data_IF_819774634026
#
_entry.id   IF_819774634026
#
_cell.length_a   1.000
_cell.length_b   1.000
_cell.length_c   1.000
_cell.angle_alpha   90.00
_cell.angle_beta   90.00
_cell.angle_gamma   90.00
#
_symmetry.space_group_name_H-M   'P 1'
#
loop_
_entity.id
_entity.type
_entity.pdbx_description
1 polymer ?
#
# COMPACT_ATOMS: atom_id res chain seq x y z
N UNK A 1 4.50 21.95 20.14
CA UNK A 1 4.56 20.68 20.85
C UNK A 1 6.27 20.60 21.43
N UNK A 2 6.54 20.50 22.16
CA UNK A 2 8.18 20.67 22.30
C UNK A 2 8.27 18.99 22.24
N UNK A 3 9.07 18.32 21.44
CA UNK A 3 9.78 16.59 21.63
C UNK A 3 10.72 16.74 22.32
N UNK A 4 11.04 16.29 23.08
CA UNK A 4 12.23 15.25 23.87
C UNK A 4 12.95 14.30 22.68
N UNK A 5 13.92 14.82 21.99
CA UNK A 5 14.28 13.74 20.72
C UNK A 5 15.22 12.53 21.46
N UNK A 6 15.37 13.35 22.89
CA UNK A 6 16.25 12.17 23.85
C UNK A 6 15.31 11.14 24.42
N UNK A 7 14.22 11.38 24.16
CA UNK A 7 13.41 10.41 24.79
C UNK A 7 13.19 8.60 24.68
N UNK A 8 13.96 8.04 25.25
CA UNK A 8 13.87 6.30 25.36
C UNK A 8 12.61 5.98 25.80
N UNK A 9 11.69 5.60 25.03
CA UNK A 9 10.98 4.70 25.34
C UNK A 9 11.33 3.49 26.31
N UNK A 10 10.69 2.42 27.21
CA UNK A 10 10.92 1.71 27.73
C UNK A 10 10.87 0.18 27.12
N UNK A 11 11.69 -0.46 27.11
CA UNK A 11 11.41 -2.06 26.36
C UNK A 11 10.07 -2.45 26.65
N UNK A 12 9.41 -2.54 27.91
CA UNK A 12 8.31 -3.25 28.09
C UNK A 12 6.85 -1.64 27.80
N UNK A 13 6.19 -2.44 27.29
CA UNK A 13 5.43 -2.19 27.00
C UNK A 13 3.55 -2.34 28.38
N UNK A 14 3.23 -1.43 28.83
CA UNK A 14 1.85 -2.02 29.31
C UNK A 14 0.97 -1.44 29.11
N UNK A 15 -0.30 -2.27 28.90
CA UNK A 15 -1.65 -1.75 28.98
C UNK A 15 -2.40 -2.43 30.08
N UNK A 16 -3.73 -1.45 29.99
CA UNK A 16 -4.66 -1.70 30.78
C UNK A 16 -6.08 -1.89 30.03
N UNK A 17 -6.68 -2.97 29.90
CA UNK A 17 -7.82 -2.80 28.94
C UNK A 17 -8.89 -3.76 29.78
N UNK A 18 -10.25 -2.56 30.57
CA UNK A 18 -11.02 -3.28 31.47
C UNK A 18 -10.55 -4.41 32.39
N UNK A 19 -9.63 -3.51 33.08
CA UNK A 19 -9.01 -4.15 34.71
C UNK A 19 -8.20 -4.99 34.72
N UNK A 20 -7.98 -5.71 33.52
CA UNK A 20 -6.82 -6.65 32.81
C UNK A 20 -5.67 -6.29 32.24
N UNK A 21 -4.59 -6.62 33.18
CA UNK A 21 -3.29 -5.89 32.60
C UNK A 21 -2.46 -6.52 31.59
N UNK A 22 -1.98 -6.28 30.72
CA UNK A 22 -1.30 -6.61 29.38
C UNK A 22 0.13 -5.76 29.59
N UNK A 23 1.19 -6.84 29.52
CA UNK A 23 2.60 -6.60 28.97
C UNK A 23 3.44 -7.14 27.87
N UNK A 24 4.03 -6.38 26.86
CA UNK A 24 4.51 -7.22 26.04
C UNK A 24 5.67 -6.34 26.13
N UNK A 25 6.96 -7.33 25.36
CA UNK A 25 7.92 -6.26 25.05
C UNK A 25 7.62 -5.04 23.78
N UNK A 26 8.48 -4.58 23.70
CA UNK A 26 8.35 -3.33 22.35
C UNK A 26 9.11 -4.03 21.62
N UNK A 27 8.33 -3.70 20.31
CA UNK A 27 8.92 -3.96 18.86
C UNK A 27 10.18 -3.25 18.62
N UNK A 28 11.18 -3.26 18.72
CA UNK A 28 12.62 -2.81 18.61
C UNK A 28 13.21 -2.75 17.22
N UNK A 29 12.73 -4.16 16.56
CA UNK A 29 13.64 -4.30 15.35
C UNK A 29 13.87 -3.05 14.46
N UNK A 30 14.99 -2.73 14.30
CA UNK A 30 15.28 -2.32 13.16
C UNK A 30 15.21 -2.92 11.54
N UNK A 31 14.28 -2.28 10.68
CA UNK A 31 14.20 -2.53 9.68
C UNK A 31 15.35 -1.93 8.80
N UNK A 32 16.16 -2.67 7.94
CA UNK A 32 16.94 -1.99 7.19
C UNK A 32 17.07 -3.36 5.98
N UNK A 33 18.10 -2.94 5.03
CA UNK A 33 18.62 -4.00 4.39
C UNK A 33 18.88 -5.53 4.67
N UNK A 34 19.69 -4.82 5.96
CA UNK A 34 20.43 -6.73 6.14
C UNK A 34 19.13 -7.50 7.15
N UNK A 35 18.12 -6.63 7.66
CA UNK A 35 16.99 -7.35 8.45
C UNK A 35 15.82 -7.77 8.06
N UNK A 36 15.78 -7.21 6.30
CA UNK A 36 14.46 -7.63 5.60
C UNK A 36 15.08 -8.21 4.55
N UNK A 37 16.15 -8.17 3.89
CA UNK A 37 16.30 -8.72 2.57
C UNK A 37 17.66 -9.51 2.80
N UNK A 38 17.48 -10.72 3.53
CA UNK A 38 18.32 -11.73 4.08
C UNK A 38 17.87 -13.10 2.88
N UNK A 39 16.48 -13.20 2.17
CA UNK A 39 16.25 -14.36 0.90
C UNK A 39 15.69 -14.28 0.24
N UNK A 40 16.25 -14.35 -0.67
CA UNK A 40 15.59 -14.42 -2.14
C UNK A 40 14.91 -15.71 -2.78
N UNK A 41 13.69 -16.11 -2.62
CA UNK A 41 12.79 -17.10 -2.76
C UNK A 41 12.49 -17.73 -4.23
N UNK A 42 11.93 -16.65 -5.09
CA UNK A 42 12.03 -16.53 -6.01
C UNK A 42 13.47 -16.63 -7.33
N UNK A 43 12.76 -17.50 -8.56
CA UNK A 43 13.39 -17.66 -9.82
C UNK A 43 14.59 -16.60 -10.30
N UNK A 44 13.70 -15.01 -10.10
CA UNK A 44 14.31 -13.61 -10.64
C UNK A 44 14.78 -13.52 -9.05
N UNK A 45 16.24 -12.97 -9.35
CA UNK A 45 16.90 -12.76 -7.84
C UNK A 45 17.56 -11.29 -7.80
N UNK A 46 17.40 -10.02 -8.99
CA UNK A 46 17.62 -9.38 -9.11
C UNK A 46 16.90 -8.17 -8.57
N UNK A 47 17.67 -7.49 -7.51
CA UNK A 47 16.50 -6.30 -6.91
C UNK A 47 17.23 -5.18 -7.18
N UNK A 48 16.98 -3.96 -7.84
CA UNK A 48 17.03 -2.57 -7.95
C UNK A 48 17.04 -2.28 -6.82
N UNK A 49 18.12 -0.98 -6.50
CA UNK A 49 18.24 -0.44 -5.73
C UNK A 49 16.81 0.40 -5.36
N UNK A 50 16.16 1.04 -6.23
CA UNK A 50 14.73 1.60 -5.69
C UNK A 50 14.12 0.99 -5.11
N UNK A 51 14.02 -0.31 -5.83
CA UNK A 51 12.52 -1.37 -5.32
C UNK A 51 13.34 -1.88 -3.91
N UNK A 52 14.47 -1.99 -4.00
CA UNK A 52 14.97 -2.17 -2.33
C UNK A 52 14.83 -1.03 -1.25
N UNK A 53 14.57 0.30 -1.83
CA UNK A 53 13.92 1.41 -0.92
C UNK A 53 12.79 1.02 -0.34
N UNK A 54 12.32 1.05 -1.41
CA UNK A 54 10.72 0.94 -1.49
C UNK A 54 9.91 -0.11 -0.61
N UNK A 55 11.06 -1.32 -0.59
CA UNK A 55 10.28 -2.50 0.44
C UNK A 55 10.58 -1.96 1.62
N UNK A 56 11.83 -1.60 2.13
CA UNK A 56 12.49 -0.99 3.23
C UNK A 56 11.22 0.07 3.54
N UNK A 57 10.94 1.22 2.75
CA UNK A 57 10.15 2.16 3.50
C UNK A 57 8.51 1.34 3.42
N UNK A 58 8.23 0.37 2.60
CA UNK A 58 7.08 0.03 2.93
C UNK A 58 6.74 -0.81 4.05
N UNK A 59 8.26 -2.01 4.73
CA UNK A 59 8.36 -2.52 5.87
C UNK A 59 8.61 -1.37 7.26
N UNK A 60 8.71 -0.33 7.12
CA UNK A 60 8.97 0.26 7.97
C UNK A 60 7.25 1.35 8.45
N UNK A 61 6.92 1.63 7.04
CA UNK A 61 5.24 2.05 7.40
C UNK A 61 3.97 0.95 8.20
N UNK A 62 4.67 0.04 7.54
CA UNK A 62 3.81 -1.18 8.49
C UNK A 62 4.14 -1.47 9.91
N UNK A 63 5.75 -1.73 10.28
CA UNK A 63 5.81 -1.40 12.02
C UNK A 63 5.07 -0.64 12.82
N UNK A 64 4.39 0.36 12.39
CA UNK A 64 3.51 1.72 12.94
C UNK A 64 2.05 1.31 12.66
N UNK A 65 1.56 0.38 11.50
CA UNK A 65 0.51 0.48 10.81
C UNK A 65 -0.56 -0.79 11.63
N UNK A 66 -1.37 -1.02 12.04
CA UNK A 66 -2.60 -1.79 12.55
C UNK A 66 -2.46 -2.76 11.81
N UNK A 67 -2.04 -3.76 12.30
CA UNK A 67 -2.18 -5.43 11.60
C UNK A 67 -4.02 -5.45 11.54
N UNK A 68 -4.12 -6.38 10.41
CA UNK A 68 -3.73 -6.85 9.01
C UNK A 68 -3.37 -6.08 8.49
N UNK A 69 -1.74 -5.67 8.36
CA UNK A 69 -1.84 -4.62 7.07
C UNK A 69 -1.14 -4.97 5.63
N UNK A 70 -1.11 -4.06 4.56
CA UNK A 70 -0.08 -4.21 3.60
C UNK A 70 0.21 -2.84 2.84
N UNK A 71 1.20 -2.72 2.37
CA UNK A 71 1.85 -1.22 2.03
C UNK A 71 2.21 -1.62 0.84
N UNK A 72 1.94 -0.46 -0.05
CA UNK A 72 2.62 -0.08 -1.57
C UNK A 72 3.34 0.93 -1.56
N UNK A 73 4.55 0.73 -2.20
CA UNK A 73 5.61 1.65 -2.38
C UNK A 73 5.83 2.11 -3.55
N UNK A 74 6.46 3.32 -4.29
CA UNK A 74 6.61 3.61 -5.57
C UNK A 74 7.98 4.65 -5.97
N UNK A 75 8.77 4.73 -6.02
CA UNK A 75 9.89 5.55 -6.04
C UNK A 75 10.28 6.65 -4.91
N UNK A 76 10.52 5.79 -3.92
CA UNK A 76 10.72 6.86 -2.47
C UNK A 76 9.56 7.26 -2.28
N UNK A 77 7.71 6.83 -2.25
CA UNK A 77 7.04 6.52 -1.30
C UNK A 77 5.71 6.01 -1.37
N UNK A 78 5.03 6.14 0.02
CA UNK A 78 3.97 5.46 -0.25
C UNK A 78 2.44 5.75 -0.85
N UNK A 79 2.15 4.66 -1.52
CA UNK A 79 1.25 5.06 -3.20
C UNK A 79 -0.17 4.31 -2.77
N UNK A 80 0.08 3.68 -1.38
CA UNK A 80 -1.48 2.54 -1.03
C UNK A 80 -1.10 1.99 0.12
N UNK A 81 -2.02 1.96 1.76
CA UNK A 81 -1.83 1.14 2.85
C UNK A 81 -3.62 0.85 2.85
N UNK A 82 -3.11 -0.67 3.05
CA UNK A 82 -4.46 -1.19 3.77
C UNK A 82 -4.39 -1.63 5.37
N UNK A 83 -5.06 -1.75 5.78
CA UNK A 83 -4.72 -1.53 7.57
C UNK A 83 -5.87 -2.19 8.45
N UNK A 84 -5.85 -2.50 9.72
CA UNK A 84 -6.72 -3.15 10.37
C UNK A 84 -7.83 -4.23 9.62
N UNK A 85 -7.51 -4.54 8.53
CA UNK A 85 -8.55 -5.20 7.95
C UNK A 85 -8.64 -7.02 8.76
N UNK A 86 -9.91 -7.50 8.34
CA UNK A 86 -10.11 -8.76 9.32
C UNK A 86 -9.42 -10.11 8.63
N UNK A 87 -8.54 -9.52 6.98
CA UNK A 87 -8.38 -10.70 6.35
C UNK A 87 -6.81 -10.03 5.66
N UNK A 88 -5.75 -10.41 4.96
CA UNK A 88 -4.93 -10.52 4.67
C UNK A 88 -4.76 -9.76 3.33
N UNK A 89 -5.95 -10.69 2.07
CA UNK A 89 -6.57 -10.36 0.48
C UNK A 89 -7.01 -8.81 0.79
N UNK A 90 -7.89 -8.92 1.68
CA UNK A 90 -8.44 -7.47 1.83
C UNK A 90 -7.46 -6.45 2.17
N UNK A 91 -6.55 -6.32 3.00
CA UNK A 91 -5.81 -5.75 2.83
C UNK A 91 -4.79 -5.69 1.86
N UNK A 92 -4.67 -6.08 0.78
CA UNK A 92 -3.65 -6.21 -0.45
C UNK A 92 -4.60 -5.69 -1.26
N UNK A 93 -6.28 -5.99 -1.05
CA UNK A 93 -7.05 -5.20 -2.45
C UNK A 93 -7.15 -3.57 -1.68
N UNK A 94 -7.46 -3.49 -0.40
CA UNK A 94 -7.73 -1.87 -0.04
C UNK A 94 -6.42 -0.73 -0.18
N UNK A 95 -5.45 -1.87 0.02
CA UNK A 95 -3.78 -1.27 -0.40
C UNK A 95 -3.62 -0.88 -2.00
N UNK A 96 -3.76 -1.97 -2.91
CA UNK A 96 -4.08 -2.05 -4.31
C UNK A 96 -4.67 -0.67 -4.70
N UNK A 97 -6.39 -0.69 -4.37
CA UNK A 97 -7.13 0.31 -4.70
C UNK A 97 -6.30 1.75 -4.28
N UNK A 98 -5.96 2.49 -3.52
CA UNK A 98 -5.60 3.18 -3.09
C UNK A 98 -4.43 3.73 -4.01
N UNK A 99 -3.30 2.57 -4.33
CA UNK A 99 -2.33 3.10 -5.55
C UNK A 99 -3.02 3.50 -6.48
N UNK A 100 -3.78 2.51 -7.28
CA UNK A 100 -4.70 2.37 -8.44
C UNK A 100 -5.32 4.16 -8.35
N UNK A 101 -5.63 4.42 -7.52
CA UNK A 101 -6.38 5.92 -7.30
C UNK A 101 -5.36 7.23 -7.03
N UNK A 102 -4.39 6.62 -6.43
CA UNK A 102 -2.86 7.56 -6.50
C UNK A 102 -2.23 7.70 -7.26
N UNK A 103 -2.28 6.38 -8.67
CA UNK A 103 -1.66 7.03 -10.23
C UNK A 103 -2.70 7.49 -11.31
N UNK A 104 -3.96 6.80 -10.88
CA UNK A 104 -4.89 7.65 -11.69
C UNK A 104 -5.02 9.22 -11.44
N UNK A 105 -4.73 9.51 -10.04
CA UNK A 105 -4.70 11.31 -10.13
C UNK A 105 -3.47 11.72 -10.95
N UNK A 106 -2.39 10.91 -11.62
CA UNK A 106 -1.73 11.70 -12.41
C UNK A 106 -2.35 11.65 -14.08
N UNK A 107 -3.26 11.31 -14.15
CA UNK A 107 -3.79 11.29 -15.34
C UNK A 107 -3.83 12.63 -16.02
N UNK A 108 -3.68 12.84 -16.99
CA UNK A 108 -3.34 14.35 -17.62
C UNK A 108 -5.02 14.93 -17.58
N UNK A 109 -6.05 14.09 -17.96
CA UNK A 109 -7.54 14.48 -17.77
C UNK A 109 -8.13 15.21 -16.59
N UNK A 110 -7.62 13.86 -15.25
CA UNK A 110 -7.31 14.25 -14.11
C UNK A 110 -6.65 15.59 -13.37
N UNK A 111 -5.58 15.60 -13.59
CA UNK A 111 -4.64 16.92 -13.33
C UNK A 111 -5.15 18.07 -13.91
N UNK A 112 -5.22 17.87 -15.21
CA UNK A 112 -5.79 19.28 -15.82
C UNK A 112 -7.50 19.33 -15.53
N UNK A 113 -7.82 19.27 -14.71
CA UNK A 113 -9.38 19.72 -14.69
C UNK A 113 -9.65 21.24 -14.26
N UNK A 114 -10.51 21.60 -15.44
CA UNK A 114 -10.93 23.08 -15.48
C UNK A 114 -11.33 23.98 -14.15
N UNK A 115 -10.70 23.86 -12.70
CA UNK A 115 -11.34 24.27 -11.95
C UNK A 115 -11.53 25.86 -12.23
N UNK A 116 -12.81 26.39 -11.26
CA UNK A 116 -13.01 27.95 -11.41
C UNK A 116 -11.74 28.00 -9.98
N UNK A 117 -12.27 29.03 -10.04
CA UNK A 117 -10.90 30.06 -9.32
C UNK A 117 -11.42 30.40 -7.66
N UNK A 118 -12.52 30.24 -6.87
CA UNK A 118 -13.12 30.08 -6.20
C UNK A 118 -13.07 28.67 -5.39
N UNK A 119 -12.92 27.47 -6.06
CA UNK A 119 -12.52 26.13 -5.83
C UNK A 119 -11.99 26.00 -4.75
N UNK A 120 -11.91 25.41 -3.30
CA UNK A 120 -10.45 25.06 -2.63
C UNK A 120 -10.24 23.82 -2.87
N UNK A 121 -8.60 23.64 -2.32
CA UNK A 121 -7.82 22.60 -2.54
C UNK A 121 -8.28 20.83 -2.29
N UNK A 122 -9.34 21.11 -1.13
CA UNK A 122 -10.35 20.20 -0.89
C UNK A 122 -10.76 19.58 -1.68
N UNK A 123 -12.11 20.81 -2.03
CA UNK A 123 -12.57 20.75 -3.09
C UNK A 123 -12.31 19.90 -4.19
N UNK A 124 -11.31 20.77 -4.73
CA UNK A 124 -10.18 20.01 -5.68
C UNK A 124 -10.21 18.59 -6.14
N UNK A 125 -9.52 18.25 -4.56
CA UNK A 125 -9.01 16.99 -3.99
C UNK A 125 -10.72 16.08 -4.51
N UNK A 126 -11.56 16.55 -4.00
CA UNK A 126 -12.63 15.29 -3.89
C UNK A 126 -12.99 15.19 -4.96
N UNK A 127 -12.92 16.23 -6.04
CA UNK A 127 -13.97 16.10 -7.67
C UNK A 127 -12.58 15.28 -8.20
N UNK A 128 -11.62 15.40 -7.80
CA UNK A 128 -10.16 14.47 -9.19
C UNK A 128 -10.90 12.98 -8.09
N UNK A 129 -11.20 12.54 -7.22
CA UNK A 129 -11.39 11.35 -6.97
C UNK A 129 -12.90 11.05 -7.19
N UNK A 130 -13.72 12.12 -7.36
CA UNK A 130 -15.41 11.80 -8.03
C UNK A 130 -14.79 11.72 -9.56
N UNK A 131 -14.09 12.36 -10.48
CA UNK A 131 -13.94 12.04 -11.56
C UNK A 131 -13.31 10.45 -11.79
N UNK A 132 -12.21 10.54 -11.41
CA UNK A 132 -12.04 8.84 -11.21
C UNK A 132 -13.07 7.71 -10.99
N UNK A 133 -13.53 8.00 -10.02
CA UNK A 133 -14.47 6.82 -9.77
C UNK A 133 -15.66 6.85 -10.27
N UNK A 134 -16.54 7.37 -10.71
CA UNK A 134 -17.40 8.01 -11.67
C UNK A 134 -18.91 7.71 -10.63
N UNK A 135 -19.95 6.79 -11.65
CA UNK A 135 -20.96 6.56 -10.76
C UNK A 135 -21.88 7.36 -9.77
N UNK A 136 -21.98 8.69 -9.87
CA UNK A 136 -22.47 9.95 -9.38
C UNK A 136 -23.43 9.87 -9.93
N UNK A 137 -24.65 10.11 -9.07
CA UNK A 137 -25.58 10.30 -8.71
C UNK A 137 -26.27 12.04 -9.49
N UNK A 138 -27.22 12.09 -10.06
CA UNK A 138 -27.83 13.09 -11.07
C UNK A 138 -27.58 14.16 -9.54
N UNK A 139 -27.80 14.49 -8.97
CA UNK A 139 -27.69 15.52 -7.89
C UNK A 139 -25.97 15.77 -7.49
N UNK A 140 -25.56 14.57 -7.21
CA UNK A 140 -23.94 15.22 -7.12
C UNK A 140 -23.19 15.00 -8.39
N UNK A 141 -23.42 14.39 -9.64
CA UNK A 141 -23.12 15.69 -10.83
C UNK A 141 -23.17 16.95 -10.96
N UNK A 142 -24.44 17.04 -10.84
CA UNK A 142 -24.76 18.70 -11.00
C UNK A 142 -23.67 19.28 -10.06
N UNK A 143 -23.57 19.41 -9.19
CA UNK A 143 -22.60 19.89 -7.72
C UNK A 143 -21.73 19.66 -8.40
N UNK A 144 -20.98 18.51 -8.96
CA UNK A 144 -19.59 18.27 -9.41
C UNK A 144 -19.16 19.30 -10.09
N UNK A 145 -20.17 19.34 -11.31
CA UNK A 145 -19.88 19.64 -12.89
C UNK A 145 -20.02 21.44 -12.57
N UNK A 146 -20.70 21.80 -11.50
CA UNK A 146 -20.38 23.40 -10.86
C UNK A 146 -19.20 24.39 -10.41
N UNK A 147 -18.23 23.17 -10.27
CA UNK A 147 -17.02 23.55 -9.36
C UNK A 147 -15.87 23.85 -11.15
N UNK A 148 -16.50 23.59 -12.28
CA UNK A 148 -15.58 23.84 -13.94
C UNK A 148 -15.92 24.79 -14.50
N UNK A 149 -15.00 25.99 -14.99
CA UNK A 149 -15.17 26.30 -15.92
C UNK A 149 -15.53 26.32 -17.26
N UNK A 150 -15.10 24.78 -17.49
CA UNK A 150 -15.78 24.15 -18.82
C UNK A 150 -16.40 22.97 -18.69
N UNK A 151 -16.97 22.30 -19.69
CA UNK A 151 -17.70 20.88 -19.20
C UNK A 151 -16.62 19.89 -19.23
N UNK A 152 -16.70 18.81 -17.92
CA UNK A 152 -16.01 18.14 -17.91
C UNK A 152 -16.73 16.59 -17.66
N UNK A 153 -16.44 15.37 -18.35
CA UNK A 153 -16.91 14.16 -17.91
C UNK A 153 -16.12 12.89 -16.81
N UNK A 154 -16.39 12.10 -16.21
CA UNK A 154 -16.08 11.50 -15.36
C UNK A 154 -14.86 10.64 -16.61
N UNK A 155 -13.72 10.07 -15.83
CA UNK A 155 -12.89 9.26 -16.76
C UNK A 155 -13.36 7.84 -17.55
N UNK A 156 -13.23 8.22 -18.53
CA UNK A 156 -13.87 6.38 -18.97
C UNK A 156 -13.10 5.00 -18.69
N UNK A 157 -14.12 4.02 -18.37
CA UNK A 157 -13.57 3.25 -18.66
C UNK A 157 -12.33 2.57 -18.98
N UNK A 158 -12.33 2.61 -20.43
CA UNK A 158 -11.23 2.03 -21.20
C UNK A 158 -10.08 3.01 -20.90
N UNK A 159 -10.06 4.15 -20.74
CA UNK A 159 -9.30 5.15 -20.64
C UNK A 159 -8.33 5.28 -19.10
N UNK A 160 -9.09 4.48 -18.26
CA UNK A 160 -8.46 4.18 -16.67
C UNK A 160 -7.33 2.72 -17.22
N UNK A 161 -8.09 1.60 -17.40
CA UNK A 161 -7.81 0.58 -17.96
C UNK A 161 -6.42 0.75 -18.70
N UNK A 162 -6.11 1.54 -19.86
CA UNK A 162 -4.87 2.18 -20.48
C UNK A 162 -4.29 2.43 -19.76
N UNK A 163 -4.57 3.32 -18.75
CA UNK A 163 -3.40 4.42 -17.68
C UNK A 163 -2.82 3.20 -16.48
N UNK A 164 -4.02 2.68 -16.15
CA UNK A 164 -3.51 1.49 -15.01
C UNK A 164 -2.79 0.33 -15.74
N UNK A 165 -2.99 0.30 -16.66
CA UNK A 165 -2.09 -0.66 -17.47
C UNK A 165 -0.42 -0.31 -17.90
N UNK A 166 -0.16 1.19 -17.43
CA UNK A 166 0.85 1.66 -17.08
C UNK A 166 2.36 1.45 -15.69
N UNK A 167 0.89 1.08 -15.00
CA UNK A 167 1.75 1.01 -13.43
C UNK A 167 2.38 -0.23 -13.43
N UNK A 168 3.54 0.02 -12.93
CA UNK A 168 4.75 -1.00 -12.85
C UNK A 168 5.68 -0.49 -12.07
N UNK A 169 6.78 -1.88 -11.55
CA UNK A 169 7.70 -1.17 -10.66
C UNK A 169 7.09 -1.00 -8.89
N UNK A 170 5.79 -1.56 -8.98
CA UNK A 170 5.79 -1.41 -7.43
C UNK A 170 6.25 -2.38 -6.20
N UNK A 171 6.43 -1.99 -5.63
CA UNK A 171 6.86 -2.67 -4.06
C UNK A 171 5.78 -2.56 -3.32
N UNK A 172 5.58 -3.91 -2.52
CA UNK A 172 4.51 -4.19 -1.70
C UNK A 172 5.43 -5.20 -0.57
N UNK A 173 5.07 -4.63 0.97
CA UNK A 173 5.50 -5.61 1.83
C UNK A 173 4.32 -5.93 2.65
N UNK A 174 4.22 -6.41 3.64
CA UNK A 174 3.31 -7.27 4.46
C UNK A 174 3.74 -7.62 5.72
N UNK A 175 2.89 -7.39 6.84
CA UNK A 175 3.12 -7.23 8.16
C UNK A 175 3.16 -8.33 8.72
N UNK A 176 2.68 -9.46 8.21
CA UNK A 176 2.46 -10.96 8.25
C UNK A 176 2.74 -11.55 6.69
N UNK A 177 2.92 -13.43 6.71
CA UNK A 177 3.22 -14.23 5.90
C UNK A 177 1.88 -13.93 4.99
N UNK A 178 1.31 -14.43 3.60
CA UNK A 178 0.50 -14.27 2.90
C UNK A 178 -0.02 -15.73 3.13
N UNK A 179 -1.36 -16.18 3.46
CA UNK A 179 -1.58 -17.66 4.05
C UNK A 179 -1.96 -18.10 2.14
N UNK A 180 -2.57 -17.31 1.19
CA UNK A 180 -2.65 -17.96 0.15
C UNK A 180 -2.52 -17.31 -0.88
N UNK A 181 -2.17 -17.78 -2.71
CA UNK A 181 -1.40 -17.06 -3.69
C UNK A 181 -2.72 -16.22 -3.89
N UNK A 182 -4.05 -16.04 -3.42
CA UNK A 182 -4.93 -15.00 -4.14
C UNK A 182 -4.26 -13.30 -3.73
N UNK A 183 -3.58 -13.36 -2.30
CA UNK A 183 -2.72 -12.14 -2.45
C UNK A 183 -1.56 -11.75 -3.46
N UNK A 184 -1.37 -12.70 -4.07
CA UNK A 184 -0.21 -12.89 -5.00
C UNK A 184 -1.17 -11.78 -5.87
N UNK A 185 -1.95 -12.65 -6.84
CA UNK A 185 -2.97 -12.46 -7.74
C UNK A 185 -3.40 -11.27 -7.84
N UNK A 186 -4.05 -10.59 -6.98
CA UNK A 186 -4.45 -9.52 -6.57
C UNK A 186 -3.61 -8.05 -6.80
N UNK A 187 -1.80 -8.48 -6.00
CA UNK A 187 -0.90 -7.78 -6.24
C UNK A 187 -0.58 -7.21 -7.59
N UNK A 188 -0.57 -7.99 -8.52
CA UNK A 188 0.31 -8.51 -9.77
C UNK A 188 -0.60 -7.58 -10.87
N UNK A 189 -2.10 -8.34 -10.35
CA UNK A 189 -2.69 -6.98 -11.32
C UNK A 189 -2.99 -5.31 -11.17
N UNK A 190 -1.79 -5.04 -10.13
CA UNK A 190 -1.77 -3.65 -9.53
C UNK A 190 -0.12 -3.23 -9.81
N UNK A 191 0.39 -3.70 -10.21
CA UNK A 191 2.09 -3.38 -10.83
C UNK A 191 2.65 -3.96 -10.02
N UNK A 192 2.53 -4.59 -9.06
CA UNK A 192 3.40 -5.04 -8.37
C UNK A 192 4.61 -5.67 -8.75
N UNK A 193 5.83 -6.06 -8.57
CA UNK A 193 6.89 -6.56 -9.16
C UNK A 193 7.56 -7.33 -7.91
N UNK A 194 7.47 -6.50 -6.84
CA UNK A 194 8.73 -6.56 -5.43
C UNK A 194 7.98 -7.13 -4.54
N UNK A 195 8.41 -7.86 -3.82
CA UNK A 195 7.11 -8.25 -2.44
C UNK A 195 8.37 -8.55 -1.41
N UNK A 196 8.37 -8.55 -0.52
CA UNK A 196 8.46 -8.55 0.80
C UNK A 196 7.24 -8.83 1.83
N UNK A 197 7.72 -10.06 2.08
CA UNK A 197 6.44 -11.15 3.67
C UNK A 197 7.71 -11.82 4.87
N UNK A 198 6.89 -11.89 5.54
CA UNK A 198 7.72 -12.78 6.88
C UNK A 198 7.20 -14.66 6.20
N UNK A 199 7.96 -15.16 6.13
CA UNK A 199 7.70 -16.66 5.63
C UNK A 199 6.93 -17.01 7.38
N UNK A 200 6.94 -18.53 6.74
CA UNK A 200 6.47 -19.48 8.06
C UNK A 200 5.25 -19.91 7.91
N UNK A 201 4.96 -19.65 6.48
CA UNK A 201 3.27 -20.05 6.28
C UNK A 201 3.19 -21.55 5.76
N UNK A 202 2.59 -22.62 6.49
CA UNK A 202 2.43 -24.10 5.90
C UNK A 202 2.47 -24.15 3.98
N UNK A 203 1.73 -22.71 3.37
CA UNK A 203 1.50 -22.56 2.09
C UNK A 203 2.64 -21.81 1.61
N UNK A 204 3.60 -21.58 1.97
CA UNK A 204 4.72 -20.99 1.28
C UNK A 204 5.47 -21.49 0.20
N UNK A 205 5.27 -22.47 -0.35
CA UNK A 205 5.33 -22.99 -1.52
C UNK A 205 4.48 -22.37 -2.72
N UNK A 206 3.05 -22.50 -2.18
CA UNK A 206 1.87 -22.13 -2.97
C UNK A 206 2.62 -20.75 -3.82
N UNK A 207 2.68 -19.53 -2.70
CA UNK A 207 2.90 -18.38 -2.71
C UNK A 207 4.32 -18.46 -3.37
N UNK A 208 5.09 -18.57 -3.54
CA UNK A 208 6.48 -18.89 -4.20
C UNK A 208 6.25 -18.92 -5.70
N UNK A 209 5.70 -20.09 -5.79
CA UNK A 209 5.18 -20.55 -6.98
C UNK A 209 4.51 -19.19 -8.51
N UNK A 210 3.19 -19.02 -7.50
CA UNK A 210 2.11 -17.71 -7.79
C UNK A 210 3.47 -16.54 -7.87
N UNK A 211 4.14 -16.23 -7.44
CA UNK A 211 5.17 -15.50 -7.55
C UNK A 211 6.04 -15.42 -8.54
N UNK A 212 6.70 -16.75 -8.70
CA UNK A 212 7.10 -16.62 -9.94
C UNK A 212 6.38 -16.76 -11.52
N UNK A 213 5.40 -16.70 -11.07
CA UNK A 213 4.82 -16.65 -12.58
C UNK A 213 3.98 -15.44 -12.88
N UNK A 214 3.73 -14.45 -11.78
CA UNK A 214 3.10 -13.17 -11.92
C UNK A 214 3.95 -11.81 -11.34
N UNK A 215 5.12 -11.99 -10.39
CA UNK A 215 5.69 -10.94 -9.92
C UNK A 215 7.14 -11.53 -10.46
N UNK A 216 8.00 -10.62 -10.13
CA UNK A 216 9.38 -10.38 -11.03
C UNK A 216 10.38 -10.54 -9.47
N UNK A 217 9.93 -10.65 -8.33
CA UNK A 217 10.71 -10.54 -7.30
C UNK A 217 10.23 -11.33 -5.35
N UNK A 218 10.45 -12.14 -5.13
CA UNK A 218 9.42 -12.49 -3.92
C UNK A 218 10.86 -12.21 -2.59
N UNK A 219 10.77 -12.02 -1.69
CA UNK A 219 11.54 -11.69 -0.39
C UNK A 219 10.81 -12.33 0.90
N UNK A 220 11.35 -13.52 1.49
CA UNK A 220 11.13 -13.54 2.59
C UNK A 220 11.94 -13.48 3.62
N UNK A 221 11.55 -12.64 4.85
CA UNK A 221 12.25 -12.63 5.61
C UNK A 221 12.12 -13.40 7.20
N UNK A 222 13.07 -13.50 7.85
CA UNK A 222 12.93 -14.34 8.93
C UNK A 222 11.65 -14.22 9.61
N UNK A 223 11.10 -15.45 10.29
CA UNK A 223 9.76 -15.79 10.87
C UNK A 223 9.36 -15.05 12.17
N UNK A 224 8.28 -14.12 12.26
CA UNK A 224 7.94 -13.63 13.09
C UNK A 224 7.69 -13.80 14.08
N UNK A 225 8.60 -14.78 14.97
CA UNK A 225 8.52 -15.14 16.22
C UNK A 225 9.02 -14.00 16.62
N UNK A 226 10.23 -13.04 16.15
CA UNK A 226 10.57 -12.06 17.02
C UNK A 226 10.03 -10.73 16.44
N UNK A 227 8.46 -10.50 15.93
CA UNK A 227 7.71 -9.40 15.70
C UNK A 227 6.56 -9.20 16.39
N UNK A 228 6.39 -10.00 17.24
CA UNK A 228 4.61 -9.94 17.96
C UNK A 228 4.99 -9.94 19.28
#
# INVERSE_FOLDING_TARGET
MLADTEFRAPETEFREVYGVGFSQLRNTVKINEKSLLTEIVTKKRQLPATARRDLILASITLKYTQSNSVAYALDGQMIGIGAGQQNRVDCTKLAGSKAETWFMRQHPKVRNLPFLEQVSNVERTNARILCIEGGMTDPELRAWKSQFSAPVGALPQEEKAAWLAKLRGVSLSSDAFFPFRDNIDQASKRGVNFIVQPGGSSRDEEVISASDESVSYTHLTLPTSDLV
#
